data_IF_533932873229
#
_entry.id   IF_533932873229
#
_cell.length_a   1.000
_cell.length_b   1.000
_cell.length_c   1.000
_cell.angle_alpha   90.00
_cell.angle_beta   90.00
_cell.angle_gamma   90.00
#
_symmetry.space_group_name_H-M   'P 1'
#
loop_
_entity.id
_entity.type
_entity.pdbx_description
1 polymer ?
#
# COMPACT_ATOMS: atom_id res chain seq x y z
N UNK A 1 -20.22 -9.54 24.25
CA UNK A 1 -20.45 -9.97 22.87
C UNK A 1 -20.77 -8.95 22.20
N UNK A 2 -19.42 -8.50 21.48
CA UNK A 2 -19.47 -7.45 20.50
C UNK A 2 -20.08 -7.73 19.15
N UNK A 3 -21.16 -7.28 18.57
CA UNK A 3 -21.84 -7.34 17.02
C UNK A 3 -20.37 -7.10 15.96
N UNK A 4 -20.34 -7.59 15.04
CA UNK A 4 -19.42 -8.11 13.84
C UNK A 4 -20.57 -6.47 12.86
N UNK A 5 -19.80 -5.59 12.86
CA UNK A 5 -19.54 -4.11 11.70
C UNK A 5 -20.24 -4.55 10.67
N UNK A 6 -21.76 -4.12 10.46
CA UNK A 6 -21.76 -4.69 9.27
C UNK A 6 -21.53 -3.27 8.08
N UNK A 7 -21.74 -3.93 6.50
CA UNK A 7 -21.08 -2.78 5.78
C UNK A 7 -22.43 -1.71 6.48
N UNK A 8 -23.22 -1.60 6.17
CA UNK A 8 -24.39 -0.56 6.80
C UNK A 8 -23.27 -0.03 7.59
N UNK A 9 -22.81 0.01 8.16
CA UNK A 9 -22.46 0.94 9.45
C UNK A 9 -21.14 1.95 8.69
N UNK A 10 -21.00 1.78 7.31
CA UNK A 10 -20.26 2.16 6.76
C UNK A 10 -20.95 3.47 5.49
N UNK A 11 -22.30 3.62 5.69
CA UNK A 11 -23.33 4.47 5.09
C UNK A 11 -24.08 5.94 5.39
N UNK A 12 -23.96 5.66 6.70
CA UNK A 12 -24.42 6.78 7.88
C UNK A 12 -23.94 7.99 8.32
N UNK A 13 -23.31 8.46 6.70
CA UNK A 13 -22.72 9.85 6.84
C UNK A 13 -23.55 10.77 6.20
N UNK A 14 -24.61 10.22 5.66
CA UNK A 14 -25.84 11.83 5.48
C UNK A 14 -26.96 12.03 6.38
N UNK A 15 -26.56 11.55 8.25
CA UNK A 15 -27.39 12.10 8.96
C UNK A 15 -26.65 13.01 9.59
N UNK A 16 -25.41 13.23 9.42
CA UNK A 16 -25.13 14.57 9.91
C UNK A 16 -25.84 15.69 9.43
N UNK A 17 -26.14 16.48 10.12
CA UNK A 17 -27.22 17.89 10.14
C UNK A 17 -26.21 19.08 9.59
N UNK A 18 -26.86 19.57 8.70
CA UNK A 18 -25.96 20.57 7.54
C UNK A 18 -25.41 21.66 8.07
N UNK A 19 -25.67 21.90 9.69
CA UNK A 19 -25.45 22.71 10.09
C UNK A 19 -23.15 22.66 9.75
N UNK A 20 -22.95 23.83 9.38
CA UNK A 20 -21.26 23.94 9.64
C UNK A 20 -20.45 23.95 10.82
N UNK A 21 -20.08 22.48 10.87
CA UNK A 21 -19.13 22.21 12.60
C UNK A 21 -18.63 23.41 12.68
N UNK A 22 -18.72 23.65 14.21
CA UNK A 22 -17.93 25.09 14.67
C UNK A 22 -16.89 24.55 15.47
N UNK A 23 -15.82 24.96 14.82
CA UNK A 23 -14.22 24.67 15.13
C UNK A 23 -14.43 25.67 16.57
N UNK A 24 -14.25 24.11 17.81
CA UNK A 24 -13.88 24.79 19.01
C UNK A 24 -12.12 25.26 18.86
N UNK A 25 -11.81 24.52 18.52
CA UNK A 25 -9.90 24.42 18.41
C UNK A 25 -9.54 23.48 17.26
N UNK A 26 -8.43 24.22 17.36
CA UNK A 26 -7.09 23.56 16.23
C UNK A 26 -5.96 23.39 16.27
N UNK A 27 -5.06 22.85 15.47
CA UNK A 27 -3.45 22.44 16.06
C UNK A 27 -3.04 21.28 15.04
N UNK A 28 -1.78 22.09 15.16
CA UNK A 28 -0.87 21.13 14.27
C UNK A 28 0.12 21.11 15.00
N UNK A 29 1.34 19.92 14.11
CA UNK A 29 2.16 19.22 14.52
C UNK A 29 3.34 19.05 14.06
N UNK A 30 4.92 18.09 14.11
CA UNK A 30 5.29 17.85 13.36
C UNK A 30 6.15 16.52 13.41
N UNK A 31 6.38 15.71 13.55
CA UNK A 31 6.92 14.19 14.31
C UNK A 31 8.12 13.97 13.16
N UNK A 32 9.05 13.17 14.22
CA UNK A 32 10.39 13.25 13.75
C UNK A 32 10.11 12.79 11.98
N UNK A 33 11.40 12.82 11.52
CA UNK A 33 11.14 12.59 9.80
C UNK A 33 11.15 11.13 9.95
N UNK A 34 12.23 10.64 10.22
CA UNK A 34 12.33 9.06 10.35
C UNK A 34 10.53 8.44 10.60
N UNK A 35 9.12 9.18 10.35
CA UNK A 35 7.80 8.55 10.19
C UNK A 35 7.36 8.43 9.36
N UNK A 36 6.73 7.52 9.07
CA UNK A 36 5.50 7.27 8.50
C UNK A 36 4.27 8.25 8.56
N UNK A 37 3.15 8.34 7.21
CA UNK A 37 2.04 9.50 7.75
C UNK A 37 0.92 8.22 9.07
N UNK A 38 1.12 6.99 9.14
CA UNK A 38 0.50 6.01 9.70
C UNK A 38 0.48 6.53 11.53
N UNK A 39 1.55 6.83 11.30
CA UNK A 39 2.45 7.63 13.06
C UNK A 39 2.63 8.66 13.15
N UNK A 40 1.99 9.60 11.79
CA UNK A 40 1.78 10.73 12.27
C UNK A 40 0.26 11.20 12.54
N UNK A 41 -0.76 10.29 11.70
CA UNK A 41 -1.93 9.83 11.93
C UNK A 41 -2.39 9.52 13.53
N UNK A 42 -1.84 8.32 13.76
CA UNK A 42 -1.87 8.01 15.26
C UNK A 42 -2.12 9.03 16.20
N UNK A 43 -1.21 9.60 16.03
CA UNK A 43 -0.77 10.33 17.67
C UNK A 43 -1.13 11.69 17.14
N UNK A 44 -1.56 12.69 15.68
CA UNK A 44 -2.50 13.17 15.75
C UNK A 44 -3.84 13.24 16.01
N UNK A 45 -4.67 11.98 15.96
CA UNK A 45 -5.53 11.44 16.52
C UNK A 45 -5.51 11.84 18.34
N UNK A 46 -4.51 11.40 18.54
CA UNK A 46 -4.26 11.48 20.56
C UNK A 46 -4.28 12.71 20.74
N UNK A 47 -3.51 13.46 20.17
CA UNK A 47 -3.44 14.65 20.13
C UNK A 47 -4.80 15.59 20.04
N UNK A 48 -4.90 15.31 19.39
CA UNK A 48 -6.90 15.91 18.77
C UNK A 48 -7.63 15.55 19.82
N UNK A 49 -8.09 14.35 20.69
CA UNK A 49 -8.27 13.77 21.66
C UNK A 49 -8.21 14.38 22.94
N UNK A 50 -7.06 14.61 23.18
CA UNK A 50 -6.30 14.65 24.82
C UNK A 50 -7.08 16.19 24.87
N UNK A 51 -6.66 16.70 23.37
CA UNK A 51 -7.08 18.75 23.20
C UNK A 51 -8.68 18.52 23.74
N UNK A 52 -9.49 17.96 22.67
CA UNK A 52 -10.97 17.65 23.16
C UNK A 52 -11.42 17.20 24.61
N UNK A 53 -10.73 16.41 25.04
CA UNK A 53 -11.09 15.96 26.79
C UNK A 53 -11.04 17.54 27.45
N UNK A 54 -9.80 18.22 27.25
CA UNK A 54 -10.10 19.18 27.89
C UNK A 54 -10.90 20.36 27.96
N UNK A 55 -11.79 20.30 26.63
CA UNK A 55 -13.21 21.35 26.55
C UNK A 55 -14.40 21.40 27.31
N UNK A 56 -14.58 22.37 27.71
CA UNK A 56 -15.88 22.24 28.93
C UNK A 56 -17.16 21.13 28.24
N UNK A 57 -17.66 20.56 29.06
CA UNK A 57 -18.67 19.14 28.94
C UNK A 57 -19.61 18.64 29.59
N UNK A 58 -20.66 18.51 29.29
CA UNK A 58 -21.64 18.21 30.44
C UNK A 58 -21.60 16.72 30.50
N UNK A 59 -22.77 15.82 31.57
CA UNK A 59 -22.55 14.72 31.69
C UNK A 59 -23.28 13.97 30.32
N UNK A 60 -24.20 14.84 29.80
CA UNK A 60 -24.93 14.25 28.44
C UNK A 60 -23.92 14.53 26.92
N UNK A 61 -22.70 15.15 27.40
CA UNK A 61 -21.78 15.28 26.18
C UNK A 61 -21.38 14.18 25.76
N UNK A 62 -21.78 13.44 23.98
CA UNK A 62 -20.94 12.76 23.56
C UNK A 62 -19.77 13.01 22.51
N UNK A 63 -18.84 12.33 22.85
CA UNK A 63 -17.74 12.59 22.25
C UNK A 63 -17.43 11.36 21.24
N UNK A 64 -17.33 12.00 20.28
CA UNK A 64 -16.91 10.91 18.73
C UNK A 64 -15.26 11.38 18.00
N UNK A 65 -14.49 10.55 18.03
CA UNK A 65 -13.10 10.17 17.42
C UNK A 65 -13.61 9.82 16.19
N UNK A 66 -13.55 10.66 14.37
CA UNK A 66 -13.69 10.64 13.52
C UNK A 66 -11.94 10.26 12.57
N UNK A 67 -12.13 9.00 12.34
CA UNK A 67 -10.64 8.70 11.46
C UNK A 67 -10.92 8.53 10.19
N UNK A 68 -10.24 9.05 9.35
CA UNK A 68 -10.45 7.81 7.70
C UNK A 68 -9.70 7.01 7.53
N UNK A 69 -9.03 6.58 8.60
CA UNK A 69 -7.52 5.78 8.14
C UNK A 69 -8.41 4.32 8.77
N UNK A 70 -8.55 3.51 8.30
CA UNK A 70 -9.39 2.08 8.76
C UNK A 70 -8.41 1.77 9.50
N UNK A 71 -7.17 1.16 9.04
CA UNK A 71 -6.24 0.82 10.17
C UNK A 71 -6.12 1.19 11.43
N UNK A 72 -5.98 2.31 11.54
CA UNK A 72 -5.86 3.23 12.50
C UNK A 72 -7.64 2.85 13.87
N UNK A 73 -8.50 2.75 13.24
CA UNK A 73 -9.69 2.27 13.33
C UNK A 73 -9.44 0.91 14.24
N UNK A 74 -8.84 -0.09 13.34
CA UNK A 74 -8.75 -1.41 14.18
C UNK A 74 -7.36 -1.52 15.20
N UNK A 75 -6.52 -0.41 15.23
CA UNK A 75 -5.89 0.27 16.58
C UNK A 75 -5.87 0.50 17.57
N UNK A 76 -7.20 1.21 17.18
CA UNK A 76 -7.96 2.44 18.40
C UNK A 76 -8.86 0.92 19.08
N UNK A 77 -9.20 0.07 18.59
CA UNK A 77 -10.47 -0.76 18.51
C UNK A 77 -10.02 -2.10 19.61
N UNK A 78 -8.71 -2.59 19.02
CA UNK A 78 -8.39 -3.68 18.87
C UNK A 78 -6.39 -3.26 19.80
N UNK A 79 -5.58 -3.88 18.94
CA UNK A 79 -4.76 -4.06 19.43
C UNK A 79 -3.47 -3.17 18.82
N UNK A 80 -2.71 -2.65 20.01
CA UNK A 80 -2.04 -1.44 19.31
C UNK A 80 -0.98 -1.79 17.97
N UNK A 81 -0.52 -1.04 17.87
CA UNK A 81 0.54 -1.12 16.49
C UNK A 81 1.73 -1.31 17.21
N UNK A 82 2.73 -1.56 17.08
CA UNK A 82 3.96 -1.60 17.29
C UNK A 82 4.85 -0.32 17.20
N UNK A 83 4.37 0.16 15.92
CA UNK A 83 4.89 1.83 15.60
C UNK A 83 4.16 2.42 16.35
N UNK A 84 4.40 3.66 17.19
CA UNK A 84 4.01 4.42 17.83
C UNK A 84 3.00 3.96 18.93
N UNK A 85 3.17 3.28 19.36
CA UNK A 85 2.38 1.81 20.24
C UNK A 85 1.92 2.96 21.43
N UNK A 86 2.82 3.90 22.40
CA UNK A 86 2.13 4.88 23.12
C UNK A 86 1.20 5.50 22.81
N UNK A 87 1.28 5.70 21.78
CA UNK A 87 -0.21 6.71 21.09
C UNK A 87 -1.51 6.29 21.16
N UNK A 88 -1.24 4.57 20.80
CA UNK A 88 -2.45 4.02 20.83
C UNK A 88 -2.66 3.36 22.09
N UNK A 89 -1.99 3.43 23.11
CA UNK A 89 -2.13 2.53 24.36
C UNK A 89 -2.79 3.98 24.79
N UNK A 90 -2.22 4.94 24.77
CA UNK A 90 -2.82 6.17 25.60
C UNK A 90 -4.18 6.81 24.79
N UNK A 91 -4.86 6.26 23.85
CA UNK A 91 -5.66 6.53 23.32
C UNK A 91 -6.96 5.51 23.85
N UNK A 92 -6.41 4.16 23.72
CA UNK A 92 -7.30 3.40 24.73
C UNK A 92 -7.95 3.72 26.09
N UNK A 93 -7.00 4.09 27.03
CA UNK A 93 -6.68 4.62 28.16
C UNK A 93 -8.23 5.87 27.93
N UNK A 94 -7.61 6.64 26.97
CA UNK A 94 -8.42 7.88 27.49
C UNK A 94 -10.12 7.39 26.52
N UNK A 95 -10.16 6.93 25.87
CA UNK A 95 -11.15 6.31 25.08
C UNK A 95 -11.96 5.71 26.18
N UNK A 96 -11.98 4.57 26.66
CA UNK A 96 -12.20 3.46 27.87
C UNK A 96 -12.59 4.67 28.90
N UNK A 97 -11.99 5.10 29.47
CA UNK A 97 -11.90 6.38 30.75
C UNK A 97 -13.20 7.40 30.41
N UNK A 98 -12.87 7.58 29.01
CA UNK A 98 -14.14 8.92 28.37
C UNK A 98 -15.22 8.32 28.02
N UNK A 99 -15.55 7.20 27.74
CA UNK A 99 -16.87 6.71 26.61
C UNK A 99 -16.49 7.22 25.36
N UNK A 100 -15.67 7.59 24.63
CA UNK A 100 -15.37 8.08 23.76
C UNK A 100 -15.68 7.05 22.24
N UNK A 101 -16.67 7.40 21.66
CA UNK A 101 -17.20 6.64 20.70
C UNK A 101 -16.00 6.73 19.17
N UNK A 102 -15.97 5.87 18.60
CA UNK A 102 -15.29 6.11 17.26
C UNK A 102 -15.96 5.90 15.68
N UNK A 103 -15.66 6.39 14.60
CA UNK A 103 -16.28 6.24 13.68
C UNK A 103 -15.46 6.61 12.85
N UNK A 104 -15.99 6.01 11.27
CA UNK A 104 -14.91 5.88 10.01
C UNK A 104 -15.22 7.01 9.30
N UNK A 105 -14.68 8.56 9.10
CA UNK A 105 -15.22 9.51 8.32
C UNK A 105 -14.13 9.07 7.03
N UNK A 106 -15.01 9.27 5.17
CA UNK A 106 -14.39 9.19 4.62
C UNK A 106 -13.50 10.26 4.43
N UNK A 107 -11.83 10.30 3.80
CA UNK A 107 -11.41 10.83 3.61
C UNK A 107 -11.62 11.64 1.69
N UNK A 108 -11.29 12.94 1.75
CA UNK A 108 -11.38 13.45 0.37
C UNK A 108 -12.79 13.29 -0.07
N UNK A 109 -13.56 13.78 0.58
CA UNK A 109 -15.10 13.60 -0.05
C UNK A 109 -15.94 15.00 0.43
N UNK A 110 -14.89 16.41 0.43
CA UNK A 110 -15.85 17.24 0.39
C UNK A 110 -16.23 17.52 1.94
N UNK A 111 -15.81 16.44 3.07
CA UNK A 111 -16.54 17.16 4.46
C UNK A 111 -15.15 17.84 5.34
N UNK A 112 -15.93 19.44 5.50
CA UNK A 112 -14.77 19.93 6.05
C UNK A 112 -14.13 20.32 7.14
N UNK A 113 -14.86 19.04 7.78
CA UNK A 113 -13.71 19.06 9.36
C UNK A 113 -12.14 18.08 8.58
N UNK A 114 -12.98 17.28 7.75
CA UNK A 114 -11.34 15.83 7.61
C UNK A 114 -10.19 17.15 6.79
N UNK A 115 -10.86 18.09 6.03
CA UNK A 115 -10.30 18.99 4.91
C UNK A 115 -9.72 19.73 5.29
N UNK A 116 -10.36 20.29 6.71
CA UNK A 116 -9.38 21.13 7.49
C UNK A 116 -8.25 20.18 8.45
N UNK A 117 -8.45 18.62 8.77
CA UNK A 117 -7.54 18.21 9.46
C UNK A 117 -6.76 17.44 8.29
N UNK A 118 -6.83 17.37 7.13
CA UNK A 118 -5.82 16.94 5.88
C UNK A 118 -4.99 18.38 6.13
N UNK A 119 -5.39 19.95 5.91
CA UNK A 119 -4.54 20.94 5.62
C UNK A 119 -3.84 21.14 6.75
N UNK A 120 -4.19 20.89 8.21
CA UNK A 120 -3.40 20.97 9.22
C UNK A 120 -2.56 19.89 9.29
N UNK A 121 -2.68 18.91 9.44
CA UNK A 121 -1.77 17.69 8.86
C UNK A 121 -0.64 18.31 7.78
N UNK A 122 -0.66 18.71 6.66
CA UNK A 122 0.15 18.59 5.64
C UNK A 122 1.00 20.17 6.24
N UNK A 123 0.04 20.74 6.38
CA UNK A 123 1.12 22.21 6.89
C UNK A 123 1.44 22.06 8.39
N UNK A 124 1.36 20.60 8.83
CA UNK A 124 1.94 20.32 10.68
C UNK A 124 3.93 19.06 9.79
N UNK A 125 3.37 18.69 9.05
CA UNK A 125 4.47 17.90 8.10
C UNK A 125 5.91 18.89 7.32
N UNK A 126 5.25 19.98 6.87
CA UNK A 126 6.08 21.08 6.26
C UNK A 126 6.84 22.18 7.27
N UNK A 127 6.70 21.65 8.78
CA UNK A 127 7.19 22.26 10.21
C UNK A 127 8.57 21.73 9.84
N UNK A 128 10.03 22.75 10.07
CA UNK A 128 10.83 22.32 10.84
C UNK A 128 10.99 21.90 12.09
N UNK A 129 10.00 22.09 13.07
CA UNK A 129 9.90 22.24 14.21
C UNK A 129 9.07 21.12 14.70
N UNK A 130 10.18 19.85 14.95
CA UNK A 130 8.98 18.35 15.45
C UNK A 130 8.85 19.02 17.36
N UNK A 131 7.74 18.06 17.08
CA UNK A 131 7.26 18.12 18.17
C UNK A 131 7.69 17.25 19.52
N UNK A 132 7.99 18.05 20.96
CA UNK A 132 8.90 17.36 22.05
C UNK A 132 8.58 16.32 22.47
N UNK A 133 9.44 15.11 23.33
CA UNK A 133 8.88 13.59 23.55
C UNK A 133 8.98 13.22 22.86
N UNK A 134 7.84 11.69 23.24
CA UNK A 134 8.48 10.38 22.12
C UNK A 134 8.36 11.03 20.79
N UNK A 135 7.33 12.07 20.30
CA UNK A 135 7.18 12.88 18.59
C UNK A 135 8.69 12.75 18.32
N UNK A 136 9.50 13.63 19.18
CA UNK A 136 10.74 13.40 18.25
C UNK A 136 11.61 12.58 17.83
N UNK A 137 10.96 11.29 18.50
CA UNK A 137 11.93 10.00 18.44
C UNK A 137 11.86 9.21 17.14
N UNK A 138 12.40 8.80 16.35
CA UNK A 138 12.03 7.88 14.99
C UNK A 138 11.48 6.55 15.28
N UNK A 139 10.42 6.01 14.83
CA UNK A 139 9.53 5.26 15.19
C UNK A 139 10.02 4.00 14.61
N UNK A 140 9.10 2.76 14.73
CA UNK A 140 9.72 1.20 14.55
C UNK A 140 9.56 1.32 13.32
N UNK A 141 8.66 1.72 12.71
CA UNK A 141 8.35 1.86 10.92
C UNK A 141 9.09 2.68 10.28
N UNK A 142 9.73 3.68 10.33
CA UNK A 142 10.81 4.35 9.96
C UNK A 142 12.00 3.87 9.93
N UNK A 143 12.62 3.37 11.05
CA UNK A 143 13.51 2.36 11.13
C UNK A 143 13.55 0.93 10.36
N UNK A 144 12.46 0.40 10.47
CA UNK A 144 11.84 -0.63 9.44
C UNK A 144 12.41 -0.09 8.23
N UNK A 145 11.95 0.56 7.50
CA UNK A 145 12.04 1.13 5.97
C UNK A 145 13.45 1.36 5.94
N UNK A 146 14.50 2.07 6.58
CA UNK A 146 15.79 1.89 6.06
C UNK A 146 16.18 0.73 6.19
N UNK A 147 16.29 -0.28 7.27
CA UNK A 147 16.58 -1.63 7.62
C UNK A 147 16.37 -2.40 6.19
N UNK A 148 14.86 -2.07 5.34
CA UNK A 148 14.71 -2.63 3.93
C UNK A 148 15.30 -1.81 3.02
N UNK A 149 15.57 -0.72 3.17
CA UNK A 149 16.41 -0.63 2.39
C UNK A 149 17.83 -0.10 1.79
N UNK A 150 18.75 -0.46 3.12
CA UNK A 150 19.81 -0.85 3.27
C UNK A 150 20.12 -2.31 2.49
N UNK A 151 19.32 -3.13 3.00
CA UNK A 151 18.90 -4.90 2.64
C UNK A 151 18.76 -4.62 1.52
N UNK A 152 17.96 -4.33 0.71
CA UNK A 152 18.30 -3.99 -0.80
C UNK A 152 19.01 -3.39 -1.69
N UNK A 153 19.77 -2.35 -1.22
CA UNK A 153 20.66 -2.05 -1.69
C UNK A 153 21.72 -2.84 -1.61
N UNK A 154 22.15 -3.38 -0.44
CA UNK A 154 22.99 -4.56 0.06
C UNK A 154 22.90 -5.45 -1.35
N UNK A 155 22.25 -6.19 -1.18
CA UNK A 155 21.37 -7.30 -2.49
C UNK A 155 21.61 -6.80 -4.08
N UNK A 156 21.46 -5.38 -4.40
CA UNK A 156 21.05 -4.48 -5.43
C UNK A 156 22.59 -4.83 -5.92
N UNK A 157 23.67 -4.42 -5.09
CA UNK A 157 24.38 -4.23 -5.19
C UNK A 157 25.98 -5.76 -5.58
N UNK A 158 25.37 -6.67 -4.41
CA UNK A 158 25.56 -8.02 -4.74
C UNK A 158 25.39 -8.69 -6.05
N UNK A 159 23.72 -8.52 -6.72
CA UNK A 159 23.32 -8.81 -8.28
C UNK A 159 24.64 -7.75 -9.20
N UNK A 160 24.70 -6.44 -9.01
CA UNK A 160 25.03 -5.98 -10.54
C UNK A 160 26.87 -6.17 -10.16
N UNK A 161 27.32 -6.76 -9.03
CA UNK A 161 28.94 -7.62 -9.06
C UNK A 161 28.63 -8.57 -9.63
N UNK A 162 27.88 -9.48 -9.47
CA UNK A 162 27.59 -11.00 -10.16
C UNK A 162 26.78 -11.24 -11.70
N UNK A 163 26.30 -10.52 -12.12
CA UNK A 163 25.31 -10.12 -13.31
C UNK A 163 26.86 -10.58 -14.33
N UNK A 164 27.67 -10.01 -14.53
CA UNK A 164 29.10 -9.79 -15.63
C UNK A 164 29.65 -11.24 -15.54
N UNK A 165 29.48 -12.15 -14.64
CA UNK A 165 30.09 -13.38 -14.36
C UNK A 165 29.06 -14.53 -14.57
N UNK A 166 27.74 -14.50 -15.31
CA UNK A 166 26.94 -15.03 -15.83
C UNK A 166 27.41 -15.57 -17.08
N UNK A 167 27.09 -16.68 -17.47
CA UNK A 167 27.54 -16.84 -18.95
C UNK A 167 26.55 -16.17 -20.46
N UNK A 168 27.54 -16.03 -21.13
CA UNK A 168 26.49 -15.43 -22.34
C UNK A 168 25.26 -15.28 -22.66
N UNK A 169 25.06 -17.08 -22.45
CA UNK A 169 23.38 -17.55 -22.59
C UNK A 169 22.55 -16.54 -21.66
N UNK A 170 22.51 -16.72 -20.30
CA UNK A 170 21.72 -16.27 -19.11
C UNK A 170 22.01 -14.83 -19.25
N UNK A 171 22.88 -13.87 -19.73
CA UNK A 171 23.04 -12.26 -19.58
C UNK A 171 22.11 -12.07 -20.94
N UNK A 172 21.76 -12.63 -21.90
CA UNK A 172 20.52 -12.58 -22.76
C UNK A 172 19.13 -12.29 -22.71
N UNK A 173 19.07 -12.95 -21.08
CA UNK A 173 17.85 -13.24 -20.36
C UNK A 173 17.59 -11.91 -19.40
N UNK A 174 18.47 -11.24 -19.56
CA UNK A 174 18.30 -9.53 -18.70
C UNK A 174 17.36 -9.66 -17.09
N UNK A 175 17.55 -10.87 -16.05
CA UNK A 175 17.19 -11.25 -15.47
C UNK A 175 17.18 -10.15 -14.16
N UNK A 176 16.18 -9.80 -13.52
CA UNK A 176 16.16 -8.64 -12.51
C UNK A 176 16.34 -9.88 -11.30
N UNK A 177 17.34 -9.61 -9.85
CA UNK A 177 17.64 -10.43 -8.97
C UNK A 177 16.21 -9.58 -8.20
N UNK A 178 15.54 -10.78 -7.86
CA UNK A 178 14.56 -10.64 -6.75
C UNK A 178 14.48 -12.21 -5.65
N UNK A 179 14.51 -11.58 -4.54
CA UNK A 179 14.59 -12.45 -3.15
C UNK A 179 13.28 -12.99 -3.18
N UNK A 180 11.67 -12.78 -3.90
CA UNK A 180 10.57 -12.92 -3.70
C UNK A 180 9.98 -13.66 -4.37
N UNK A 181 9.60 -15.06 -4.42
CA UNK A 181 9.27 -15.79 -5.23
C UNK A 181 8.54 -15.24 -6.67
N UNK A 182 8.66 -15.94 -7.91
CA UNK A 182 7.90 -15.24 -8.92
C UNK A 182 6.98 -15.44 -8.62
N UNK A 183 5.70 -15.20 -9.61
CA UNK A 183 3.97 -15.13 -9.77
C UNK A 183 4.37 -16.60 -10.40
N UNK A 184 4.73 -17.12 -11.53
CA UNK A 184 5.19 -17.61 -12.48
C UNK A 184 5.39 -19.11 -11.56
N UNK A 185 5.48 -19.32 -10.60
CA UNK A 185 6.13 -20.45 -9.59
C UNK A 185 4.46 -20.81 -8.84
N UNK A 186 4.14 -20.37 -9.16
CA UNK A 186 2.60 -19.99 -8.30
C UNK A 186 1.70 -20.66 -9.70
N UNK A 187 2.13 -21.20 -10.78
CA UNK A 187 1.22 -21.76 -11.80
C UNK A 187 1.36 -23.19 -11.95
N UNK A 188 0.22 -24.24 -12.35
CA UNK A 188 0.14 -25.27 -12.19
C UNK A 188 1.35 -25.85 -12.68
N UNK A 189 1.56 -26.76 -12.29
CA UNK A 189 3.34 -28.00 -12.35
C UNK A 189 3.26 -27.65 -14.18
N UNK A 190 1.81 -28.22 -14.89
CA UNK A 190 2.14 -28.55 -16.44
C UNK A 190 2.56 -26.95 -16.97
N UNK A 191 1.66 -26.25 -16.55
CA UNK A 191 1.85 -25.12 -17.36
C UNK A 191 3.20 -24.31 -17.31
N UNK A 192 3.81 -24.46 -15.87
CA UNK A 192 5.39 -23.87 -15.11
C UNK A 192 6.46 -24.84 -16.00
N UNK A 193 6.13 -25.80 -16.38
CA UNK A 193 6.82 -27.21 -17.19
C UNK A 193 7.17 -26.81 -18.82
N UNK A 194 5.58 -26.42 -19.10
CA UNK A 194 5.80 -25.88 -20.72
C UNK A 194 6.43 -24.51 -21.05
N UNK A 195 6.23 -23.39 -19.72
CA UNK A 195 6.88 -21.84 -19.58
C UNK A 195 8.21 -22.01 -19.44
N UNK A 196 8.99 -22.70 -19.18
CA UNK A 196 10.39 -23.17 -18.84
C UNK A 196 11.14 -23.87 -20.02
N UNK A 197 10.20 -24.47 -20.44
CA UNK A 197 10.57 -25.00 -21.81
C UNK A 197 10.49 -24.03 -23.11
N UNK A 198 9.66 -23.27 -22.78
CA UNK A 198 9.40 -22.11 -24.05
C UNK A 198 10.79 -21.17 -24.10
N UNK A 199 10.99 -20.79 -22.90
CA UNK A 199 12.22 -19.79 -22.55
C UNK A 199 13.51 -19.96 -22.28
N UNK A 200 14.00 -21.47 -22.29
CA UNK A 200 15.18 -21.98 -22.41
C UNK A 200 15.31 -22.62 -23.54
N UNK A 201 14.27 -22.96 -24.38
CA UNK A 201 14.11 -23.16 -25.98
C UNK A 201 15.01 -25.04 -25.66
N UNK A 202 14.79 -25.56 -24.02
CA UNK A 202 14.84 -26.75 -23.74
C UNK A 202 13.62 -27.77 -23.80
N UNK A 203 13.12 -28.63 -24.91
CA UNK A 203 12.06 -29.31 -24.17
C UNK A 203 11.33 -29.87 -25.55
N UNK A 204 10.34 -30.66 -25.52
CA UNK A 204 9.72 -31.06 -26.46
C UNK A 204 9.50 -30.30 -28.16
N UNK A 205 10.33 -30.08 -28.65
CA UNK A 205 10.61 -28.88 -29.95
C UNK A 205 10.97 -29.43 -30.61
N UNK A 206 10.35 -29.06 -32.10
CA UNK A 206 10.95 -29.67 -33.49
C UNK A 206 12.79 -29.71 -33.44
N UNK A 207 13.23 -28.26 -32.64
CA UNK A 207 14.72 -28.66 -32.91
C UNK A 207 15.71 -29.55 -32.15
N UNK A 208 14.70 -30.39 -30.68
CA UNK A 208 15.33 -31.43 -30.10
C UNK A 208 15.16 -32.59 -31.16
N UNK A 209 13.82 -32.89 -31.63
CA UNK A 209 13.66 -34.47 -32.92
C UNK A 209 14.43 -34.17 -33.22
N UNK A 210 14.51 -33.16 -34.41
CA UNK A 210 15.96 -32.88 -35.47
C UNK A 210 16.92 -33.16 -34.88
N UNK A 211 17.91 -33.11 -33.48
CA UNK A 211 19.01 -33.14 -33.54
C UNK A 211 18.99 -34.48 -33.09
N UNK A 212 17.84 -35.69 -32.02
CA UNK A 212 18.20 -36.80 -32.38
C UNK A 212 17.69 -38.17 -32.96
N UNK A 213 17.31 -37.36 -34.25
CA UNK A 213 16.36 -38.10 -35.20
C UNK A 213 15.23 -39.09 -34.74
N UNK A 214 14.33 -38.20 -33.72
CA UNK A 214 12.83 -39.44 -33.48
C UNK A 214 12.30 -39.11 -34.46
N UNK A 215 11.82 -40.33 -35.09
CA UNK A 215 11.20 -40.94 -36.41
C UNK A 215 9.73 -40.88 -36.10
N UNK A 216 9.42 -40.91 -34.70
CA UNK A 216 7.87 -41.33 -34.11
C UNK A 216 6.98 -39.69 -33.45
N UNK A 217 8.20 -38.41 -33.98
CA UNK A 217 7.65 -37.51 -32.78
C UNK A 217 6.74 -36.59 -34.05
N UNK A 218 5.27 -36.12 -33.58
CA UNK A 218 4.55 -35.06 -34.28
C UNK A 218 4.86 -33.57 -33.88
N UNK A 219 5.39 -33.56 -35.46
CA UNK A 219 6.04 -32.28 -35.36
C UNK A 219 5.54 -30.93 -35.67
N UNK A 220 3.76 -31.44 -35.22
CA UNK A 220 2.74 -29.60 -35.31
C UNK A 220 2.83 -29.44 -33.64
N UNK A 221 4.05 -28.27 -33.87
CA UNK A 221 3.98 -27.30 -32.84
C UNK A 221 4.09 -26.46 -33.36
N UNK A 222 3.60 -25.39 -34.12
CA UNK A 222 3.64 -23.44 -34.59
C UNK A 222 3.42 -22.54 -33.49
N UNK A 223 4.64 -22.68 -32.00
CA UNK A 223 4.37 -21.60 -31.88
C UNK A 223 5.85 -21.07 -31.65
N UNK A 224 6.10 -20.72 -32.34
CA UNK A 224 7.76 -20.02 -32.34
C UNK A 224 6.73 -18.47 -32.35
N UNK A 225 6.47 -17.85 -31.41
CA UNK A 225 6.34 -16.67 -30.84
C UNK A 225 7.61 -15.75 -31.01
N UNK A 226 8.31 -15.14 -32.55
CA UNK A 226 9.57 -14.68 -32.68
C UNK A 226 9.01 -13.43 -31.81
N UNK A 227 9.65 -13.73 -30.05
CA UNK A 227 9.89 -12.00 -29.88
C UNK A 227 10.60 -11.46 -30.58
N UNK A 228 10.24 -10.54 -30.84
CA UNK A 228 10.74 -9.01 -31.92
C UNK A 228 11.66 -8.38 -30.65
N UNK A 229 12.69 -7.85 -30.89
CA UNK A 229 13.16 -6.94 -29.60
C UNK A 229 12.52 -5.46 -29.41
N UNK A 230 12.37 -5.25 -28.13
CA UNK A 230 11.61 -3.82 -28.20
C UNK A 230 12.35 -3.08 -29.04
N UNK A 231 11.51 -2.16 -29.98
CA UNK A 231 11.82 -0.64 -30.38
C UNK A 231 10.66 -0.03 -29.55
N UNK A 232 11.12 0.85 -28.68
CA UNK A 232 10.20 2.19 -28.45
C UNK A 232 8.78 2.30 -29.14
N UNK A 233 8.06 2.62 -27.85
CA UNK A 233 6.59 3.03 -27.66
C UNK A 233 6.39 4.54 -28.70
N UNK A 234 5.48 4.05 -29.63
CA UNK A 234 4.93 5.67 -29.85
C UNK A 234 3.41 5.24 -30.38
N UNK A 235 2.54 6.14 -29.87
CA UNK A 235 1.22 6.46 -29.89
C UNK A 235 -0.03 5.84 -30.46
N UNK A 236 -0.61 5.74 -29.75
CA UNK A 236 -2.47 5.96 -30.09
C UNK A 236 -2.82 6.47 -31.80
N UNK A 237 -3.77 5.52 -31.99
CA UNK A 237 -4.60 6.26 -32.62
C UNK A 237 -5.63 5.24 -33.17
N UNK A 238 -6.86 5.22 -32.77
CA UNK A 238 -7.85 4.86 -33.06
C UNK A 238 -8.64 5.57 -34.46
N UNK A 239 -9.28 5.15 -35.66
CA UNK A 239 -10.57 5.55 -36.20
C UNK A 239 -11.28 4.28 -36.35
N UNK A 240 -12.42 4.52 -36.15
CA UNK A 240 -13.58 3.81 -36.42
C UNK A 240 -14.13 4.45 -37.55
N UNK A 241 -14.77 3.81 -38.55
CA UNK A 241 -15.41 3.75 -39.67
C UNK A 241 -15.92 2.67 -40.28
N UNK A 242 -16.85 1.68 -40.00
CA UNK A 242 -18.24 2.44 -40.53
C UNK A 242 -18.32 1.74 -41.37
N UNK A 243 -19.01 0.26 -41.56
CA UNK A 243 -19.61 -0.64 -43.03
C UNK A 243 -21.29 -1.22 -41.93
N UNK A 244 -21.70 -0.34 -42.96
CA UNK A 244 -23.07 -0.62 -43.32
C UNK A 244 -23.68 -0.27 -44.58
N UNK A 245 -23.51 -1.09 -45.61
CA UNK A 245 -24.59 -0.84 -46.81
C UNK A 245 -24.39 -1.59 -48.02
N UNK A 246 -25.50 -2.87 -48.32
CA UNK A 246 -25.21 -3.04 -49.92
C UNK A 246 -25.19 -4.30 -50.25
N UNK A 247 -25.77 -5.62 -50.53
CA UNK A 247 -27.36 -5.96 -51.40
C UNK A 247 -27.53 -7.08 -51.62
#
# INVERSE_FOLDING_TARGET
MDRPISPTDYYQWDQWDPTTPTTLTTGKGAINTLSHVFDAEAIGALKGLQKALTLPSNADTQRWLCIDSTSLIWCKRANASDTSQWAFLESHRLIDRHAVNIRWSPGHQGITGNEAVDSLADAGAKSDIVDPGPTAQPTISGIGSIARSLAHNVTSGWWRKNEPTLSGGYRKWQLDYALKEPMELKLSRPTLHRLLALRSRHGDFEAYHKRFKHEDAERLTVHAVKLRPRSTLSSVRSRLGGSTRGR
#
